data_IF_459189743906
#
_entry.id   IF_459189743906
#
_cell.length_a   1.000
_cell.length_b   1.000
_cell.length_c   1.000
_cell.angle_alpha   90.00
_cell.angle_beta   90.00
_cell.angle_gamma   90.00
#
_symmetry.space_group_name_H-M   'P 1'
#
loop_
_entity.id
_entity.type
_entity.pdbx_description
1 polymer ?
#
# COMPACT_ATOMS: atom_id res chain seq x y z
N UNK A 1 -33.01 -45.69 27.71
CA UNK A 1 -33.01 -44.92 26.82
C UNK A 1 -31.79 -45.05 26.11
N UNK A 2 -32.27 -45.77 24.47
CA UNK A 2 -31.62 -45.52 23.35
C UNK A 2 -31.10 -44.38 22.95
N UNK A 3 -29.57 -44.05 23.12
CA UNK A 3 -29.09 -43.00 22.36
C UNK A 3 -28.96 -42.67 20.90
N UNK A 4 -29.63 -42.15 20.39
CA UNK A 4 -29.96 -41.85 18.60
C UNK A 4 -28.61 -41.39 18.35
N UNK A 5 -27.99 -42.55 17.57
CA UNK A 5 -26.45 -42.71 16.93
C UNK A 5 -26.48 -41.52 15.52
N UNK A 6 -28.08 -40.86 15.39
CA UNK A 6 -28.07 -41.05 13.69
C UNK A 6 -27.48 -39.49 13.49
N UNK A 7 -27.92 -39.05 14.84
CA UNK A 7 -27.87 -36.97 14.84
C UNK A 7 -26.22 -36.84 15.00
N UNK A 8 -25.43 -37.41 15.59
CA UNK A 8 -23.77 -37.03 15.39
C UNK A 8 -23.70 -37.53 13.99
N UNK A 9 -23.99 -38.32 13.44
CA UNK A 9 -23.23 -39.15 12.28
C UNK A 9 -23.65 -38.18 10.97
N UNK A 10 -25.08 -37.50 11.10
CA UNK A 10 -25.73 -36.61 9.94
C UNK A 10 -24.84 -35.15 10.36
N UNK A 11 -24.43 -34.68 11.17
CA UNK A 11 -23.85 -33.85 11.49
C UNK A 11 -22.33 -33.98 11.27
N UNK A 12 -21.38 -34.97 11.24
CA UNK A 12 -19.95 -35.18 10.60
C UNK A 12 -20.38 -35.38 8.97
N UNK A 13 -21.54 -35.93 8.35
CA UNK A 13 -21.51 -35.84 7.21
C UNK A 13 -21.95 -34.79 6.25
N UNK A 14 -22.28 -33.88 6.66
CA UNK A 14 -22.64 -32.29 6.68
C UNK A 14 -21.48 -31.46 7.34
N UNK A 15 -20.53 -31.74 7.93
CA UNK A 15 -19.44 -30.94 7.84
C UNK A 15 -18.22 -31.42 7.16
N UNK A 16 -18.14 -32.87 6.41
CA UNK A 16 -17.25 -33.18 5.68
C UNK A 16 -18.13 -32.60 4.14
N UNK A 17 -19.45 -32.82 4.28
CA UNK A 17 -19.87 -32.47 2.90
C UNK A 17 -19.63 -30.71 2.46
N UNK A 18 -19.45 -29.98 3.44
CA UNK A 18 -19.42 -28.58 3.77
C UNK A 18 -17.28 -28.25 3.42
N UNK A 19 -16.76 -29.07 3.83
CA UNK A 19 -15.19 -28.85 3.69
C UNK A 19 -15.16 -29.51 2.44
N UNK A 20 -15.59 -29.98 1.75
CA UNK A 20 -15.24 -30.16 -0.07
C UNK A 20 -15.76 -29.35 -0.50
N UNK A 21 -16.96 -28.76 -0.27
CA UNK A 21 -17.66 -27.78 -1.01
C UNK A 21 -16.32 -26.06 -0.89
N UNK A 22 -15.49 -26.14 -0.60
CA UNK A 22 -14.72 -25.17 -0.21
C UNK A 22 -13.63 -25.37 -1.43
N UNK A 23 -14.00 -24.68 -2.52
CA UNK A 23 -13.27 -24.56 -3.81
C UNK A 23 -12.23 -23.82 -2.93
N UNK A 24 -10.59 -24.04 -3.36
CA UNK A 24 -9.71 -22.77 -2.89
C UNK A 24 -9.65 -21.41 -3.44
N UNK A 25 -10.14 -20.22 -2.71
CA UNK A 25 -10.08 -18.96 -2.98
C UNK A 25 -8.67 -18.64 -3.76
N UNK A 26 -8.80 -18.18 -5.27
CA UNK A 26 -8.01 -17.83 -5.89
C UNK A 26 -7.25 -16.26 -5.67
N UNK A 27 -6.27 -16.38 -5.04
CA UNK A 27 -6.11 -14.18 -4.51
C UNK A 27 -6.15 -13.85 -5.75
N UNK A 28 -7.20 -13.07 -6.37
CA UNK A 28 -7.36 -12.12 -7.02
C UNK A 28 -6.37 -11.13 -6.97
N UNK A 29 -5.57 -10.76 -8.31
CA UNK A 29 -4.17 -9.49 -8.34
C UNK A 29 -5.05 -8.25 -8.60
N UNK A 30 -5.16 -7.43 -7.68
CA UNK A 30 -5.69 -5.64 -7.83
C UNK A 30 -4.95 -5.21 -9.29
N UNK A 31 -3.88 -5.79 -9.48
CA UNK A 31 -2.84 -5.82 -10.72
C UNK A 31 -3.66 -5.91 -11.92
N UNK A 32 -4.43 -6.87 -12.30
CA UNK A 32 -5.08 -7.09 -13.22
C UNK A 32 -6.01 -6.30 -13.82
N UNK A 33 -7.21 -5.04 -12.58
CA UNK A 33 -8.19 -4.09 -13.06
C UNK A 33 -7.79 -3.64 -14.25
N UNK A 34 -8.40 -3.40 -14.95
CA UNK A 34 -8.42 -2.90 -16.19
C UNK A 34 -7.58 -1.47 -16.08
N UNK A 35 -8.15 -0.42 -15.15
CA UNK A 35 -7.63 0.71 -15.07
C UNK A 35 -6.21 0.78 -14.13
N UNK A 36 -6.16 -0.10 -13.22
CA UNK A 36 -4.62 -0.51 -12.72
C UNK A 36 -3.49 -1.12 -13.76
N UNK A 37 -4.11 -1.75 -14.04
CA UNK A 37 -2.73 -2.16 -15.09
C UNK A 37 -2.13 -1.05 -16.14
N UNK A 38 -2.69 0.07 -16.42
CA UNK A 38 -2.29 1.09 -17.26
C UNK A 38 -1.62 2.20 -16.28
N UNK A 39 -1.85 2.08 -14.71
CA UNK A 39 -1.26 3.29 -13.77
C UNK A 39 -1.01 1.76 -12.46
N UNK A 40 -0.11 1.34 -12.77
CA UNK A 40 1.07 0.39 -12.10
C UNK A 40 0.96 0.93 -10.47
N UNK A 41 1.26 2.29 -10.67
CA UNK A 41 2.29 2.81 -9.40
C UNK A 41 0.98 3.44 -8.34
N UNK A 42 -0.70 3.30 -8.94
CA UNK A 42 -1.33 3.47 -7.76
C UNK A 42 -2.26 1.92 -7.57
N UNK A 43 -1.65 0.98 -8.10
CA UNK A 43 -1.94 -0.33 -7.45
C UNK A 43 -1.83 -0.56 -5.41
N UNK A 44 -3.10 -0.20 -5.24
CA UNK A 44 -3.10 -0.88 -3.63
C UNK A 44 -2.89 -2.47 -3.34
N UNK A 45 -1.95 -2.71 -2.74
CA UNK A 45 -2.12 -4.41 -2.25
C UNK A 45 -2.56 -4.70 -1.38
N UNK A 46 -2.16 -3.78 -0.48
CA UNK A 46 -2.87 -4.24 1.17
C UNK A 46 -2.78 -3.28 1.99
N UNK A 47 -4.19 -3.27 2.88
CA UNK A 47 -4.28 -2.18 3.87
C UNK A 47 -4.60 -2.96 5.23
N UNK A 48 -4.04 -2.68 6.16
CA UNK A 48 -4.11 -2.85 7.39
C UNK A 48 -4.37 -2.11 8.44
N UNK A 49 -5.28 -2.14 9.51
CA UNK A 49 -6.03 -1.32 10.14
C UNK A 49 -6.23 -1.83 11.65
N UNK A 50 -5.51 -1.78 13.25
CA UNK A 50 -5.78 -2.44 14.06
C UNK A 50 -5.62 -1.60 15.75
N UNK A 51 -5.66 -1.51 16.38
CA UNK A 51 -5.45 -0.74 17.59
C UNK A 51 -3.92 -0.91 18.20
N UNK A 52 -3.49 0.44 18.27
CA UNK A 52 -1.64 0.47 18.54
C UNK A 52 -1.51 -0.49 19.51
N UNK A 53 -0.61 -1.08 19.76
CA UNK A 53 0.56 -2.06 20.49
C UNK A 53 1.33 -1.48 21.25
N UNK A 54 2.12 -0.28 20.99
CA UNK A 54 3.06 0.38 20.73
C UNK A 54 3.09 1.15 22.14
N UNK A 55 4.27 1.29 23.25
CA UNK A 55 4.21 1.73 24.92
C UNK A 55 3.51 3.19 24.24
N UNK A 56 2.59 3.59 25.13
CA UNK A 56 2.11 5.57 25.25
C UNK A 56 1.55 5.22 23.93
N UNK A 57 0.90 5.00 23.08
CA UNK A 57 -0.23 4.69 21.87
C UNK A 57 -1.35 4.21 22.30
N UNK A 58 -1.71 4.24 23.39
CA UNK A 58 -3.11 3.48 23.56
C UNK A 58 -4.35 4.52 23.52
N UNK A 59 -5.23 3.83 23.10
CA UNK A 59 -6.49 4.79 22.40
C UNK A 59 -6.24 5.17 20.96
N UNK A 60 -5.08 4.67 20.20
CA UNK A 60 -4.98 4.81 18.64
C UNK A 60 -5.17 3.93 18.08
N UNK A 61 -5.88 4.03 16.84
CA UNK A 61 -5.57 3.02 15.58
C UNK A 61 -4.31 3.45 14.68
N UNK A 62 -3.61 2.33 14.43
CA UNK A 62 -3.07 2.23 13.68
C UNK A 62 -3.43 2.19 12.22
N UNK A 63 -2.94 3.19 11.22
CA UNK A 63 -3.64 2.33 9.81
C UNK A 63 -2.48 2.32 8.43
N UNK A 64 -2.57 1.33 7.74
CA UNK A 64 -1.52 0.87 7.36
C UNK A 64 -1.62 0.87 5.49
N UNK A 65 -1.32 1.43 4.30
CA UNK A 65 -1.68 1.10 3.06
C UNK A 65 -0.60 1.26 1.75
N UNK A 66 -0.52 -0.28 1.62
CA UNK A 66 0.51 -0.94 0.74
C UNK A 66 0.42 -0.28 -0.96
N UNK A 67 1.39 0.05 -1.40
CA UNK A 67 1.16 0.48 -2.87
C UNK A 67 2.33 0.12 -3.47
N UNK A 68 2.22 -0.53 -4.38
CA UNK A 68 3.72 -0.76 -5.50
C UNK A 68 4.16 -2.36 -5.01
N UNK A 69 3.85 -3.41 -5.52
CA UNK A 69 4.09 -4.18 -4.62
C UNK A 69 5.66 -4.90 -5.27
N UNK A 70 6.13 -5.32 -4.64
CA UNK A 70 7.43 -6.55 -4.98
C UNK A 70 8.64 -5.85 -5.12
N UNK A 71 9.58 -5.01 -4.64
CA UNK A 71 10.75 -4.47 -4.38
C UNK A 71 11.99 -4.99 -4.28
N UNK A 72 11.78 -6.43 -5.34
CA UNK A 72 13.39 -6.95 -4.40
C UNK A 72 14.62 -6.88 -4.85
N UNK A 73 16.01 -7.27 -3.85
CA UNK A 73 16.90 -6.27 -4.06
C UNK A 73 17.62 -6.64 -5.63
N UNK A 74 17.13 -7.07 -6.08
CA UNK A 74 17.84 -7.36 -7.62
C UNK A 74 17.31 -6.55 -8.66
N UNK A 75 15.81 -5.74 -7.82
CA UNK A 75 15.70 -4.58 -8.94
C UNK A 75 15.95 -3.56 -8.80
N UNK A 76 16.84 -3.37 -8.45
CA UNK A 76 17.78 -2.29 -7.66
C UNK A 76 19.36 -1.82 -8.89
N UNK A 77 19.57 -0.42 -9.00
CA UNK A 77 19.16 0.85 -7.98
C UNK A 77 17.87 1.65 -7.97
N UNK A 78 17.44 0.73 -9.65
CA UNK A 78 16.40 1.85 -9.50
C UNK A 78 14.31 1.13 -9.11
N UNK A 79 14.37 1.35 -7.87
CA UNK A 79 13.10 1.32 -7.18
C UNK A 79 12.54 1.50 -7.51
N UNK A 80 11.01 1.30 -7.73
CA UNK A 80 9.50 2.12 -8.13
C UNK A 80 9.92 3.26 -7.32
N UNK A 81 8.90 4.39 -7.33
CA UNK A 81 8.47 5.55 -6.84
C UNK A 81 6.96 5.85 -7.16
N UNK A 82 6.23 6.03 -6.08
CA UNK A 82 5.04 6.87 -6.16
C UNK A 82 5.02 7.68 -7.16
N UNK A 83 3.74 7.69 -7.59
CA UNK A 83 2.90 8.51 -8.67
C UNK A 83 2.73 9.97 -8.39
N UNK A 84 3.88 11.16 -8.64
CA UNK A 84 3.27 13.03 -8.29
C UNK A 84 2.47 13.04 -8.71
N UNK A 85 1.15 12.30 -9.62
CA UNK A 85 0.02 12.80 -10.72
C UNK A 85 -1.27 12.40 -9.40
N UNK A 86 -0.74 11.34 -9.05
CA UNK A 86 -1.92 10.28 -8.12
C UNK A 86 -2.21 11.27 -6.65
N UNK A 87 -3.51 10.93 -6.25
CA UNK A 87 -3.80 11.51 -4.78
C UNK A 87 -4.11 10.07 -3.97
N UNK A 88 -3.20 9.79 -2.83
CA UNK A 88 -3.37 8.45 -2.53
C UNK A 88 -4.49 8.80 -0.94
N UNK A 89 -5.44 8.20 -0.79
CA UNK A 89 -6.33 8.72 0.28
C UNK A 89 -6.67 7.20 1.05
N UNK A 90 -6.56 7.31 2.33
CA UNK A 90 -7.50 6.27 3.36
C UNK A 90 -8.49 7.42 4.00
N UNK A 91 -9.58 6.67 3.78
CA UNK A 91 -11.38 7.29 4.15
C UNK A 91 -11.96 6.48 4.99
N UNK A 92 -11.89 6.93 6.25
CA UNK A 92 -12.89 6.70 7.59
C UNK A 92 -13.97 6.65 7.67
N UNK A 93 -15.02 5.92 7.38
CA UNK A 93 -16.56 6.06 7.93
C UNK A 93 -16.68 5.72 9.96
N UNK A 94 -17.05 6.53 10.34
CA UNK A 94 -17.00 6.10 11.75
C UNK A 94 -18.19 6.62 12.37
N UNK A 95 -19.14 6.83 11.88
CA UNK A 95 -20.98 6.64 12.20
C UNK A 95 -21.20 5.91 11.23
N UNK A 96 -21.44 4.78 10.90
CA UNK A 96 -21.90 3.72 9.69
C UNK A 96 -22.55 4.25 8.66
N UNK A 97 -22.89 5.14 8.30
CA UNK A 97 -23.49 5.52 6.90
C UNK A 97 -22.89 5.51 5.53
N UNK A 98 -21.58 4.66 5.95
CA UNK A 98 -20.90 4.38 4.19
C UNK A 98 -20.15 5.84 3.39
N UNK A 99 -20.26 6.57 4.24
CA UNK A 99 -19.73 7.60 3.35
C UNK A 99 -18.74 7.87 4.58
N UNK A 100 -17.05 8.41 4.41
CA UNK A 100 -16.20 9.17 4.87
C UNK A 100 -16.32 10.49 5.62
N UNK A 101 -16.15 9.95 6.80
CA UNK A 101 -16.22 11.49 7.93
C UNK A 101 -14.64 11.95 7.87
N UNK A 102 -13.88 11.10 7.82
CA UNK A 102 -11.97 11.64 7.87
C UNK A 102 -11.45 11.19 6.84
N UNK A 103 -10.68 11.75 5.88
CA UNK A 103 -10.21 11.38 4.66
C UNK A 103 -8.64 11.93 5.26
N UNK A 104 -7.05 10.60 5.21
CA UNK A 104 -6.17 11.04 4.97
C UNK A 104 -5.31 11.33 3.58
N UNK A 105 -5.04 12.70 2.96
CA UNK A 105 -4.77 12.41 1.88
C UNK A 105 -3.30 12.54 1.62
N UNK A 106 -2.49 12.28 0.65
CA UNK A 106 -1.16 12.07 0.42
C UNK A 106 -0.41 12.43 -1.44
N UNK A 107 0.04 13.34 -0.92
CA UNK A 107 0.29 13.80 -2.32
C UNK A 107 1.99 13.55 -2.13
N UNK A 108 2.31 12.88 -3.49
CA UNK A 108 4.09 12.63 -3.73
C UNK A 108 4.66 13.60 -4.46
N UNK A 109 5.82 13.67 -4.45
CA UNK A 109 6.50 14.64 -5.12
C UNK A 109 7.97 13.64 -5.92
N UNK A 110 8.36 13.67 -6.85
CA UNK A 110 9.76 13.41 -7.37
C UNK A 110 10.53 14.29 -7.30
N UNK A 111 11.69 14.65 -7.36
CA UNK A 111 12.71 15.91 -7.41
C UNK A 111 13.97 15.00 -8.05
N UNK A 112 13.99 15.69 -9.21
CA UNK A 112 15.57 14.82 -10.04
C UNK A 112 16.86 16.12 -9.83
N UNK A 113 18.10 15.67 -9.28
CA UNK A 113 18.99 16.37 -9.55
C UNK A 113 20.06 16.31 -10.47
N UNK A 114 19.75 15.38 -11.68
CA UNK A 114 20.04 15.67 -12.60
C UNK A 114 22.00 15.14 -12.83
N UNK A 115 22.71 14.23 -11.49
CA UNK A 115 23.59 14.13 -10.98
C UNK A 115 24.26 13.37 -12.83
N UNK A 116 25.73 13.96 -12.72
CA UNK A 116 26.31 13.67 -13.99
C UNK A 116 27.68 13.14 -13.34
N UNK A 117 28.52 12.12 -14.56
CA UNK A 117 29.16 11.07 -14.19
C UNK A 117 30.41 11.78 -15.59
N UNK A 118 31.98 12.15 -14.79
CA UNK A 118 32.58 12.90 -16.02
C UNK A 118 33.04 11.39 -16.53
N UNK A 119 32.22 11.61 -18.53
CA UNK A 119 33.40 10.99 -19.06
C UNK A 119 34.11 11.39 -19.95
N UNK A 120 35.34 10.82 -20.02
CA UNK A 120 36.39 11.63 -20.75
C UNK A 120 36.87 12.81 -21.32
N UNK A 121 36.36 13.43 -19.87
CA UNK A 121 36.12 14.76 -19.97
C UNK A 121 34.61 15.46 -20.21
N UNK A 122 33.73 14.84 -20.11
CA UNK A 122 32.64 15.18 -20.40
C UNK A 122 31.33 15.21 -19.35
N UNK A 123 30.57 15.71 -18.95
CA UNK A 123 29.64 15.21 -17.99
C UNK A 123 28.38 14.69 -18.38
N UNK A 124 27.89 13.83 -18.30
CA UNK A 124 27.04 12.79 -18.30
C UNK A 124 25.80 12.86 -17.70
N UNK A 125 24.90 13.07 -17.60
CA UNK A 125 23.62 12.91 -16.55
C UNK A 125 23.61 11.46 -16.54
N UNK A 126 23.05 11.06 -15.32
CA UNK A 126 22.96 9.06 -15.30
C UNK A 126 21.16 9.18 -15.12
N UNK A 127 20.86 7.97 -15.72
CA UNK A 127 19.73 7.31 -15.40
C UNK A 127 18.64 6.80 -13.96
N UNK A 128 20.62 6.74 -13.16
CA UNK A 128 19.81 5.87 -11.94
C UNK A 128 19.60 7.21 -10.90
N UNK A 129 18.74 5.92 -9.60
CA UNK A 129 18.40 6.92 -8.59
C UNK A 129 19.14 7.58 -8.03
N UNK A 130 20.60 7.16 -8.10
CA UNK A 130 22.19 7.06 -7.39
C UNK A 130 23.06 6.48 -7.74
N UNK A 131 24.28 7.49 -7.44
CA UNK A 131 25.34 7.53 -8.36
C UNK A 131 26.31 7.01 -6.65
N UNK A 132 26.04 6.18 -6.18
CA UNK A 132 26.77 5.07 -5.03
C UNK A 132 26.03 4.98 -3.53
N UNK A 133 26.60 4.90 -2.32
CA UNK A 133 26.04 4.34 -0.94
C UNK A 133 25.09 5.69 -0.92
N UNK A 134 23.43 5.36 -0.63
CA UNK A 134 22.55 5.82 0.19
C UNK A 134 22.05 5.66 1.81
N UNK A 135 22.72 6.39 2.71
CA UNK A 135 22.83 6.22 4.12
C UNK A 135 21.89 7.75 4.60
N UNK A 136 21.48 8.17 3.83
CA UNK A 136 20.45 9.32 4.25
C UNK A 136 20.19 9.43 3.17
N UNK A 137 18.59 10.27 3.82
CA UNK A 137 17.47 10.80 2.67
C UNK A 137 17.96 12.35 1.78
N UNK A 138 19.11 12.59 2.24
CA UNK A 138 19.84 14.37 1.58
C UNK A 138 21.10 13.85 1.12
N UNK A 139 21.26 12.71 0.77
CA UNK A 139 22.94 12.27 0.89
C UNK A 139 23.13 13.09 -0.76
N UNK A 140 24.20 12.89 -0.64
CA UNK A 140 24.73 13.81 -2.05
C UNK A 140 24.74 12.66 -3.53
N UNK A 141 25.22 11.57 -2.87
CA UNK A 141 24.85 9.90 -3.79
C UNK A 141 23.37 10.12 -4.59
N UNK A 142 22.55 10.67 -3.59
CA UNK A 142 21.18 10.26 -4.30
C UNK A 142 20.77 10.87 -5.32
N UNK A 143 20.17 10.95 -6.57
CA UNK A 143 19.83 11.33 -7.71
C UNK A 143 18.47 11.75 -7.46
N UNK A 144 17.49 11.06 -7.30
CA UNK A 144 15.75 11.07 -6.77
C UNK A 144 15.54 11.40 -5.22
N UNK A 145 15.06 12.54 -5.27
CA UNK A 145 14.75 12.63 -3.94
C UNK A 145 13.00 12.67 -4.39
N UNK A 146 12.37 11.64 -3.23
CA UNK A 146 11.21 11.25 -2.97
C UNK A 146 10.55 12.16 -1.98
N UNK A 147 9.42 12.66 -1.87
CA UNK A 147 8.92 13.29 -0.64
C UNK A 147 7.05 13.60 -0.42
N UNK A 148 6.65 13.38 0.40
CA UNK A 148 5.23 13.53 0.38
C UNK A 148 4.96 14.47 1.53
N UNK A 149 3.15 14.84 1.20
CA UNK A 149 2.88 16.25 2.17
C UNK A 149 1.20 15.00 2.86
N UNK A 150 1.30 14.93 3.83
CA UNK A 150 -0.60 14.49 4.55
C UNK A 150 -1.56 15.78 5.34
N UNK A 151 -2.67 15.61 4.39
CA UNK A 151 -3.77 16.08 4.87
C UNK A 151 -4.88 15.56 5.62
N UNK A 152 -5.40 16.07 6.64
CA UNK A 152 -6.24 15.46 7.18
C UNK A 152 -7.88 16.55 6.75
N UNK A 153 -8.60 15.87 5.75
CA UNK A 153 -9.97 16.00 5.65
C UNK A 153 -11.04 15.77 6.01
N UNK A 154 -11.47 16.85 7.00
CA UNK A 154 -12.99 16.15 7.54
C UNK A 154 -13.97 16.62 7.02
N UNK A 155 -15.05 15.56 6.98
CA UNK A 155 -16.01 15.74 6.35
C UNK A 155 -16.25 14.73 4.77
N UNK A 156 -16.87 15.64 3.31
CA UNK A 156 -16.09 14.72 2.20
C UNK A 156 -15.60 14.90 1.51
N UNK A 157 -14.46 13.91 1.07
CA UNK A 157 -13.14 13.49 0.78
C UNK A 157 -12.52 15.41 -0.33
N UNK A 158 -13.55 16.07 -0.96
CA UNK A 158 -13.38 16.88 -1.88
C UNK A 158 -13.55 18.10 -1.70
N UNK A 159 -14.58 18.00 -0.49
CA UNK A 159 -15.13 19.46 -0.19
C UNK A 159 -15.27 19.99 1.22
N UNK A 160 -14.84 18.84 1.91
CA UNK A 160 -14.41 19.28 3.33
C UNK A 160 -13.41 20.09 4.09
N UNK A 161 -13.35 20.14 5.28
CA UNK A 161 -12.45 20.88 5.98
C UNK A 161 -10.80 20.46 5.89
N UNK A 162 -9.76 21.25 5.53
CA UNK A 162 -8.53 20.42 5.90
C UNK A 162 -7.70 21.11 7.16
#
# INVERSE_FOLDING_TARGET
>A
MKRNRIAPLMAALAATAAGVAMQPAEASSHREAPFITTQPKVDATDFYMFASYETGRAGYITLIANYQPLQAPYGGPNYFSMDPNALYEIHIDNNGDAKEDISFQFRFKNALKGTTLNIGGKDVAIALIQSGTVSDPKAAALNVNESYTVDIVRGDRRSGTR
#
